data_IF_081778958257
#
_entry.id   IF_081778958257
#
_cell.length_a   1.000
_cell.length_b   1.000
_cell.length_c   1.000
_cell.angle_alpha   90.00
_cell.angle_beta   90.00
_cell.angle_gamma   90.00
#
_symmetry.space_group_name_H-M   'P 1'
#
loop_
_entity.id
_entity.type
_entity.pdbx_description
1 polymer ?
#
# COMPACT_ATOMS: atom_id res chain seq x y z
N UNK A 1 9.17 17.26 -37.25
CA UNK A 1 7.75 17.16 -37.54
C UNK A 1 7.29 15.55 -36.89
N UNK A 2 6.72 15.42 -35.72
CA UNK A 2 5.71 14.61 -35.10
C UNK A 2 5.47 14.03 -36.18
N UNK A 3 5.14 12.78 -36.63
CA UNK A 3 4.45 11.50 -37.35
C UNK A 3 3.73 10.50 -36.45
N UNK A 4 2.29 10.47 -36.24
CA UNK A 4 1.77 9.62 -35.34
C UNK A 4 1.34 9.03 -36.58
N UNK A 5 2.12 7.67 -36.57
CA UNK A 5 1.18 6.83 -37.68
C UNK A 5 0.96 5.24 -36.76
N UNK A 6 -0.72 5.42 -36.09
CA UNK A 6 -1.05 4.14 -36.54
C UNK A 6 -2.59 4.61 -36.01
N UNK A 7 -3.65 4.70 -37.00
CA UNK A 7 -5.12 5.04 -36.12
C UNK A 7 -6.13 3.83 -36.20
N UNK A 8 -6.28 3.54 -34.83
CA UNK A 8 -6.97 2.45 -34.30
C UNK A 8 -8.36 2.99 -33.87
N UNK A 9 -9.55 3.31 -34.39
CA UNK A 9 -10.37 4.57 -34.12
C UNK A 9 -11.51 3.34 -33.35
N UNK A 10 -11.92 3.11 -32.42
CA UNK A 10 -13.04 2.11 -31.66
C UNK A 10 -14.08 3.19 -31.30
N UNK A 11 -14.55 3.86 -32.51
CA UNK A 11 -16.01 4.79 -32.34
C UNK A 11 -15.59 5.72 -32.58
N UNK A 12 -16.59 7.16 -32.46
CA UNK A 12 -16.57 8.32 -33.16
C UNK A 12 -17.42 9.26 -32.18
N UNK A 13 -17.36 10.19 -31.67
CA UNK A 13 -18.11 11.11 -31.23
C UNK A 13 -17.90 12.74 -31.44
N UNK A 14 -18.88 13.21 -31.94
CA UNK A 14 -19.15 14.34 -32.82
C UNK A 14 -19.06 15.56 -31.11
N UNK A 15 -17.93 15.81 -30.92
CA UNK A 15 -17.03 16.62 -29.83
C UNK A 15 -17.58 17.94 -30.10
N UNK A 16 -17.98 18.86 -29.79
CA UNK A 16 -18.45 20.74 -30.01
C UNK A 16 -17.03 21.88 -29.46
N UNK A 17 -16.27 21.00 -29.16
CA UNK A 17 -14.86 21.89 -28.74
C UNK A 17 -14.02 21.84 -29.88
N UNK A 18 -13.25 22.99 -29.61
CA UNK A 18 -12.02 23.33 -30.29
C UNK A 18 -10.85 22.32 -30.74
N UNK A 19 -10.73 22.04 -32.14
CA UNK A 19 -10.08 21.07 -32.42
C UNK A 19 -8.68 20.90 -32.03
N UNK A 20 -8.40 22.27 -32.14
CA UNK A 20 -6.43 22.58 -32.00
C UNK A 20 -6.03 22.21 -30.61
N UNK A 21 -6.62 21.71 -29.94
CA UNK A 21 -5.93 21.38 -28.72
C UNK A 21 -6.13 20.13 -28.86
N UNK A 22 -5.15 19.17 -28.24
CA UNK A 22 -5.15 17.54 -27.87
C UNK A 22 -5.93 17.79 -26.25
N UNK A 23 -7.38 16.97 -26.07
CA UNK A 23 -8.47 17.29 -25.29
C UNK A 23 -7.98 15.73 -23.95
N UNK A 24 -7.62 14.57 -24.70
CA UNK A 24 -6.95 13.63 -23.71
C UNK A 24 -6.27 13.03 -24.17
N UNK A 25 -4.55 12.77 -23.54
CA UNK A 25 -3.72 11.99 -23.63
C UNK A 25 -3.79 10.73 -22.31
N UNK A 26 -3.94 9.56 -23.10
CA UNK A 26 -3.48 8.68 -22.04
C UNK A 26 -2.40 7.79 -22.65
N UNK A 27 -1.28 7.74 -21.22
CA UNK A 27 0.30 7.10 -21.37
C UNK A 27 -0.16 5.84 -21.20
N UNK A 28 -0.12 4.31 -20.94
CA UNK A 28 0.06 3.19 -20.40
C UNK A 28 1.65 3.19 -19.99
N UNK A 29 2.20 3.32 -18.90
CA UNK A 29 3.36 2.88 -18.81
C UNK A 29 3.26 1.63 -18.14
N UNK A 30 4.91 1.21 -18.48
CA UNK A 30 5.39 -0.47 -17.99
C UNK A 30 5.34 -0.69 -16.29
N UNK A 31 4.97 -2.02 -16.41
CA UNK A 31 5.56 -1.85 -14.40
C UNK A 31 6.93 -1.70 -14.04
N UNK A 32 7.72 -2.18 -15.02
CA UNK A 32 9.27 -1.94 -15.17
C UNK A 32 9.56 -1.09 -16.27
N UNK A 33 10.35 -0.01 -15.49
CA UNK A 33 11.25 0.66 -16.77
C UNK A 33 11.93 -0.11 -17.89
N UNK A 34 11.68 -0.34 -18.96
CA UNK A 34 12.17 -1.01 -20.17
C UNK A 34 13.51 -0.24 -20.55
N UNK A 35 14.37 -1.11 -20.69
CA UNK A 35 15.87 -0.57 -21.42
C UNK A 35 15.78 0.80 -22.15
N UNK A 36 16.40 1.82 -22.35
CA UNK A 36 16.35 2.72 -23.34
C UNK A 36 16.12 2.34 -24.67
N UNK A 37 15.23 3.00 -25.26
CA UNK A 37 15.03 2.32 -26.77
C UNK A 37 14.14 3.98 -26.95
N UNK A 38 14.78 4.27 -28.41
CA UNK A 38 14.25 5.59 -29.09
C UNK A 38 12.53 4.99 -29.41
N UNK A 39 11.99 4.09 -29.82
CA UNK A 39 10.93 3.53 -29.83
C UNK A 39 9.85 4.58 -29.01
N UNK A 40 10.54 4.08 -27.70
CA UNK A 40 9.44 3.95 -26.50
C UNK A 40 10.28 5.23 -25.40
N UNK A 41 10.41 6.52 -25.71
CA UNK A 41 11.17 7.73 -25.13
C UNK A 41 10.39 8.11 -24.30
N UNK A 42 9.18 8.87 -24.57
CA UNK A 42 8.17 9.42 -24.21
C UNK A 42 7.92 8.76 -22.97
N UNK A 43 6.83 7.37 -23.18
CA UNK A 43 6.13 6.83 -22.26
C UNK A 43 7.79 6.08 -21.09
N UNK A 44 8.80 5.72 -21.53
CA UNK A 44 10.19 5.51 -20.47
C UNK A 44 10.57 6.84 -19.94
N UNK A 45 10.56 8.11 -20.29
CA UNK A 45 10.48 9.60 -19.56
C UNK A 45 10.12 9.44 -18.18
N UNK A 46 8.54 9.32 -18.69
CA UNK A 46 7.42 9.94 -17.84
C UNK A 46 7.34 8.58 -17.02
N UNK A 47 7.83 7.23 -17.39
CA UNK A 47 8.00 6.44 -16.64
C UNK A 47 8.97 6.64 -15.66
N UNK A 48 9.44 7.36 -15.80
CA UNK A 48 11.17 7.06 -14.80
C UNK A 48 10.74 8.42 -13.67
N UNK A 49 10.06 9.29 -14.40
CA UNK A 49 9.72 10.51 -13.28
C UNK A 49 8.33 9.76 -12.39
N UNK A 50 7.90 9.02 -12.87
CA UNK A 50 6.62 8.07 -11.79
C UNK A 50 7.12 7.60 -11.48
N UNK A 51 8.25 6.95 -11.40
CA UNK A 51 8.85 5.82 -11.02
C UNK A 51 8.70 5.37 -9.05
N UNK A 52 8.26 4.43 -8.43
CA UNK A 52 8.68 4.97 -6.94
C UNK A 52 9.21 3.82 -6.49
N UNK A 53 10.46 3.36 -7.34
CA UNK A 53 12.23 3.20 -6.56
C UNK A 53 12.86 3.76 -6.85
N UNK A 54 12.65 5.00 -7.99
CA UNK A 54 13.96 5.91 -8.12
C UNK A 54 13.62 7.12 -6.97
N UNK A 55 14.74 7.71 -6.55
CA UNK A 55 15.16 9.20 -6.10
C UNK A 55 15.03 10.03 -6.86
N UNK A 56 14.49 11.33 -6.05
CA UNK A 56 14.25 12.77 -6.75
C UNK A 56 15.61 12.98 -7.78
N UNK A 57 16.89 12.42 -7.23
CA UNK A 57 18.39 12.85 -7.66
C UNK A 57 18.35 11.74 -8.56
N UNK A 58 17.83 10.86 -8.72
CA UNK A 58 18.21 9.64 -10.00
C UNK A 58 16.98 9.57 -11.09
N UNK A 59 15.88 10.33 -10.87
CA UNK A 59 14.99 11.03 -11.84
C UNK A 59 15.37 12.31 -12.30
N UNK A 60 15.73 13.08 -11.88
CA UNK A 60 16.35 14.51 -12.06
C UNK A 60 17.79 13.88 -13.41
N UNK A 61 18.46 13.29 -12.52
CA UNK A 61 19.94 12.71 -13.64
C UNK A 61 19.04 11.74 -14.72
N UNK A 62 18.27 11.18 -14.85
CA UNK A 62 17.80 10.07 -15.83
C UNK A 62 17.23 11.45 -17.01
N UNK A 63 15.95 12.64 -15.95
CA UNK A 63 15.85 13.32 -17.33
C UNK A 63 16.61 14.14 -17.77
N UNK A 64 17.15 14.96 -17.16
CA UNK A 64 18.20 15.60 -17.62
C UNK A 64 19.48 15.25 -18.88
N UNK A 65 20.28 14.19 -18.33
CA UNK A 65 21.18 13.58 -18.69
C UNK A 65 20.39 12.31 -20.10
N UNK A 66 19.71 11.95 -19.56
CA UNK A 66 19.30 10.46 -20.70
C UNK A 66 18.50 11.27 -21.78
N UNK A 67 17.20 12.10 -21.61
CA UNK A 67 16.12 12.45 -22.09
C UNK A 67 16.88 13.68 -22.30
N UNK A 68 18.05 14.20 -22.30
CA UNK A 68 17.97 15.60 -22.37
C UNK A 68 17.22 17.16 -22.39
N UNK A 69 16.29 16.70 -21.48
CA UNK A 69 15.17 17.81 -21.07
C UNK A 69 15.70 18.70 -19.84
N UNK A 70 15.66 19.95 -20.29
CA UNK A 70 16.61 20.89 -19.59
C UNK A 70 15.59 20.91 -18.33
N UNK A 71 16.63 20.75 -17.02
CA UNK A 71 16.43 21.00 -15.21
C UNK A 71 16.24 22.68 -14.74
N UNK A 72 14.81 23.26 -15.37
CA UNK A 72 15.01 24.31 -14.91
C UNK A 72 14.42 24.07 -13.45
N UNK A 73 14.68 25.55 -12.21
CA UNK A 73 15.28 25.49 -11.21
C UNK A 73 13.20 25.26 -10.57
N UNK A 74 12.55 25.44 -11.57
CA UNK A 74 11.03 25.24 -11.22
C UNK A 74 10.65 23.46 -11.41
N UNK A 75 10.84 23.09 -12.13
CA UNK A 75 10.95 21.51 -12.74
C UNK A 75 11.48 20.85 -11.70
N UNK A 76 12.71 21.48 -10.89
CA UNK A 76 13.68 20.35 -10.15
C UNK A 76 12.73 20.78 -8.33
N UNK A 77 12.05 21.63 -8.18
CA UNK A 77 11.02 21.74 -7.36
C UNK A 77 10.21 21.28 -7.51
N UNK A 78 9.48 21.22 -8.29
CA UNK A 78 8.15 20.79 -8.30
C UNK A 78 8.12 18.77 -8.17
N UNK A 79 9.19 18.43 -8.85
CA UNK A 79 9.92 17.18 -8.50
C UNK A 79 10.11 16.49 -7.38
N UNK A 80 10.82 17.69 -6.44
CA UNK A 80 10.94 17.29 -4.63
C UNK A 80 9.51 17.82 -4.16
N UNK A 81 8.30 18.09 -4.92
CA UNK A 81 7.36 18.49 -3.76
C UNK A 81 6.43 17.42 -3.69
N UNK A 82 6.99 17.03 -5.24
CA UNK A 82 5.54 15.72 -5.52
C UNK A 82 6.24 14.53 -4.52
N UNK A 83 7.77 14.13 -4.95
CA UNK A 83 8.44 12.74 -4.35
C UNK A 83 8.22 12.81 -2.89
N UNK A 84 8.30 14.51 -1.97
CA UNK A 84 8.14 14.40 -1.17
C UNK A 84 6.81 14.10 -0.22
N UNK A 85 5.95 14.55 -0.96
CA UNK A 85 4.36 14.28 -0.36
C UNK A 85 4.20 12.59 -0.45
N UNK A 86 4.29 12.31 -2.12
CA UNK A 86 4.04 10.58 -2.03
C UNK A 86 5.11 9.90 -0.77
N UNK A 87 6.03 10.17 -0.39
CA UNK A 87 6.52 9.92 0.63
C UNK A 87 5.84 10.07 2.58
N UNK A 88 5.53 10.88 2.39
CA UNK A 88 5.39 12.05 3.31
C UNK A 88 3.89 10.85 3.77
N UNK A 89 2.66 10.72 2.74
CA UNK A 89 1.72 9.72 2.61
C UNK A 89 1.84 8.41 3.33
N UNK A 90 3.22 7.82 2.23
CA UNK A 90 3.51 6.07 2.94
C UNK A 90 4.06 5.97 4.21
N UNK A 91 5.02 7.02 4.56
CA UNK A 91 5.28 6.78 5.90
C UNK A 91 4.50 7.24 7.14
N UNK A 92 3.38 7.76 6.81
CA UNK A 92 2.20 7.95 7.94
C UNK A 92 1.68 6.69 8.26
N UNK A 93 1.09 6.14 6.27
CA UNK A 93 0.44 5.21 6.62
C UNK A 93 1.05 3.88 6.84
N UNK A 94 2.24 3.76 6.90
CA UNK A 94 3.26 2.95 7.59
C UNK A 94 3.40 3.09 9.25
N UNK A 95 3.60 4.33 9.52
CA UNK A 95 3.34 4.57 11.08
C UNK A 95 1.78 4.51 11.58
N UNK A 96 0.67 4.14 11.20
CA UNK A 96 -0.65 4.36 11.53
C UNK A 96 -0.83 2.64 11.36
N UNK A 97 -0.20 2.04 10.61
CA UNK A 97 -0.27 0.63 10.22
C UNK A 97 0.21 -0.20 11.23
N UNK A 98 1.28 0.44 11.98
CA UNK A 98 2.34 -0.34 12.79
C UNK A 98 1.90 -0.16 14.15
N UNK A 99 0.83 1.18 14.34
CA UNK A 99 0.48 1.28 15.66
C UNK A 99 -1.07 0.41 16.16
N UNK A 100 -1.77 0.69 14.90
CA UNK A 100 -3.03 -0.27 15.38
C UNK A 100 -2.50 -1.65 15.23
N UNK A 101 -1.37 -2.25 14.52
CA UNK A 101 -1.01 -3.66 14.46
C UNK A 101 -0.63 -4.29 15.60
N UNK A 102 0.29 -3.03 16.06
CA UNK A 102 0.89 -3.26 17.80
C UNK A 102 -0.23 -3.29 18.97
N UNK A 103 -1.46 -2.56 18.94
CA UNK A 103 -2.23 -2.40 19.74
C UNK A 103 -3.14 -3.28 19.65
N UNK A 104 -3.95 -3.86 18.30
CA UNK A 104 -4.84 -5.23 18.07
C UNK A 104 -3.76 -6.10 18.89
N UNK A 105 -2.50 -6.73 17.93
CA UNK A 105 -1.95 -7.50 18.29
C UNK A 105 -1.77 -8.06 19.89
N UNK A 106 -1.23 -6.97 20.65
CA UNK A 106 -1.40 -7.00 21.99
C UNK A 106 -2.72 -7.57 22.94
N UNK A 107 -4.05 -6.48 22.15
CA UNK A 107 -5.61 -7.05 23.27
C UNK A 107 -5.43 -8.24 22.73
N UNK A 108 -5.28 -9.37 21.53
CA UNK A 108 -5.56 -10.50 20.97
C UNK A 108 -4.28 -11.44 21.79
N UNK A 109 -3.70 -10.86 21.56
CA UNK A 109 -2.18 -11.88 22.77
C UNK A 109 -2.73 -11.86 24.46
N UNK A 110 -3.21 -10.80 24.76
CA UNK A 110 -3.29 -10.61 26.37
C UNK A 110 -4.83 -11.68 26.27
N UNK A 111 -5.39 -11.65 25.45
CA UNK A 111 -6.59 -12.33 25.63
C UNK A 111 -6.62 -13.88 25.16
N UNK A 112 -5.87 -14.57 24.19
CA UNK A 112 -5.47 -15.64 24.17
C UNK A 112 -4.33 -16.26 25.02
N UNK A 113 -3.40 -15.70 25.98
CA UNK A 113 -2.81 -15.79 27.07
C UNK A 113 -3.37 -16.30 28.00
N UNK A 114 -5.19 -15.21 28.30
CA UNK A 114 -5.51 -15.02 29.35
C UNK A 114 -6.53 -16.59 29.26
N UNK A 115 -6.95 -16.47 27.98
CA UNK A 115 -7.94 -17.77 27.80
C UNK A 115 -6.64 -19.22 27.75
N UNK A 116 -5.51 -19.02 27.45
CA UNK A 116 -4.38 -19.98 27.73
C UNK A 116 -4.71 -20.72 29.34
N UNK A 117 -4.61 -19.50 30.23
CA UNK A 117 -4.01 -19.38 31.27
C UNK A 117 -5.96 -20.54 32.31
N UNK A 118 -6.52 -19.52 31.83
CA UNK A 118 -8.17 -20.36 32.37
C UNK A 118 -8.22 -22.06 31.71
N UNK A 119 -7.93 -22.42 30.46
CA UNK A 119 -7.72 -23.73 30.18
C UNK A 119 -6.84 -24.77 30.87
N UNK A 120 -5.52 -23.74 31.11
CA UNK A 120 -4.40 -24.52 32.22
C UNK A 120 -5.23 -25.11 33.80
N UNK A 121 -5.72 -23.64 34.15
CA UNK A 121 -6.40 -23.87 35.67
C UNK A 121 -7.49 -24.95 35.33
N UNK A 122 -8.18 -25.11 34.06
CA UNK A 122 -9.30 -26.09 34.53
C UNK A 122 -8.53 -27.12 34.08
N UNK A 123 -7.79 -27.80 33.27
CA UNK A 123 -7.20 -29.02 32.92
C UNK A 123 -6.42 -29.34 33.99
N UNK A 124 -5.84 -28.55 35.19
CA UNK A 124 -5.62 -28.70 36.58
C UNK A 124 -6.55 -28.98 37.44
N UNK A 125 -7.71 -29.12 37.14
CA UNK A 125 -9.19 -29.53 38.16
C UNK A 125 -9.41 -28.67 38.58
N UNK A 126 -9.58 -27.44 38.67
CA UNK A 126 -10.12 -26.01 38.85
C UNK A 126 -11.66 -25.68 38.22
N UNK A 127 -12.37 -25.84 39.29
CA UNK A 127 -13.78 -25.49 39.14
C UNK A 127 -13.68 -23.84 38.26
N UNK A 128 -14.82 -23.87 37.05
CA UNK A 128 -15.50 -23.31 36.65
C UNK A 128 -15.58 -21.79 37.51
N UNK A 129 -16.16 -22.30 39.01
CA UNK A 129 -16.29 -21.17 39.59
C UNK A 129 -15.14 -20.66 40.52
N UNK A 130 -14.63 -21.27 40.69
CA UNK A 130 -12.88 -21.09 41.33
C UNK A 130 -12.59 -20.56 40.04
N UNK A 131 -11.88 -20.46 38.85
CA UNK A 131 -11.55 -19.86 38.28
C UNK A 131 -11.95 -18.09 37.92
N UNK A 132 -13.37 -18.24 37.79
CA UNK A 132 -14.33 -16.89 38.14
C UNK A 132 -13.47 -16.18 39.22
N UNK A 133 -13.37 -16.79 40.47
CA UNK A 133 -13.12 -15.90 41.55
C UNK A 133 -11.65 -15.29 41.65
N UNK A 134 -10.95 -16.62 40.88
CA UNK A 134 -9.33 -15.84 40.92
C UNK A 134 -9.20 -15.12 39.47
N UNK A 135 -9.72 -14.98 38.04
CA UNK A 135 -9.96 -14.15 37.16
C UNK A 135 -11.01 -13.11 37.13
N UNK A 136 -10.65 -12.13 36.63
CA UNK A 136 -11.96 -10.55 36.38
C UNK A 136 -12.77 -11.11 35.52
N UNK A 137 -13.33 -12.49 35.06
CA UNK A 137 -14.12 -13.00 34.33
C UNK A 137 -15.22 -13.71 35.31
N UNK A 138 -16.85 -13.60 34.53
CA UNK A 138 -17.96 -14.32 34.98
C UNK A 138 -17.72 -15.93 34.36
N UNK A 139 -18.72 -16.67 35.00
CA UNK A 139 -18.50 -18.02 35.21
C UNK A 139 -18.93 -18.48 33.38
N UNK A 140 -20.22 -17.79 33.39
CA UNK A 140 -20.57 -17.83 31.74
C UNK A 140 -19.54 -17.34 30.79
N UNK A 141 -18.58 -16.59 31.12
CA UNK A 141 -17.04 -16.20 30.15
C UNK A 141 -16.02 -17.33 30.33
N UNK A 142 -15.73 -18.06 31.21
CA UNK A 142 -15.56 -18.97 31.67
C UNK A 142 -15.15 -20.20 31.10
N UNK A 143 -16.77 -20.74 31.16
CA UNK A 143 -17.63 -21.65 30.04
C UNK A 143 -17.72 -21.80 28.83
N UNK A 144 -17.68 -20.25 28.05
CA UNK A 144 -17.38 -19.94 26.79
C UNK A 144 -16.15 -20.49 26.50
N UNK A 145 -15.06 -19.68 26.83
CA UNK A 145 -13.43 -19.96 27.07
C UNK A 145 -12.97 -21.27 26.34
N UNK A 146 -13.52 -22.32 27.68
CA UNK A 146 -13.05 -23.50 27.81
C UNK A 146 -14.33 -24.00 26.53
N UNK A 147 -15.34 -24.05 26.36
CA UNK A 147 -16.25 -24.64 25.38
C UNK A 147 -15.80 -24.52 23.97
N UNK A 148 -15.02 -23.29 23.84
CA UNK A 148 -14.39 -22.42 22.36
C UNK A 148 -13.11 -23.15 21.99
N UNK A 149 -12.11 -22.94 22.94
CA UNK A 149 -10.92 -23.80 22.82
C UNK A 149 -10.91 -25.49 22.86
N UNK A 150 -12.60 -26.15 23.42
CA UNK A 150 -12.43 -28.13 23.48
C UNK A 150 -12.55 -28.53 22.10
N UNK A 151 -12.36 -27.85 21.13
CA UNK A 151 -12.57 -28.04 20.05
C UNK A 151 -11.24 -28.54 19.13
N UNK A 152 -10.41 -28.16 19.47
CA UNK A 152 -9.03 -28.56 18.90
C UNK A 152 -8.13 -29.93 19.56
N UNK A 153 -8.73 -31.13 20.67
CA UNK A 153 -8.26 -32.23 21.05
C UNK A 153 -8.95 -33.05 20.29
N UNK A 154 -9.57 -32.98 19.10
CA UNK A 154 -9.96 -34.76 18.31
C UNK A 154 -9.64 -34.20 16.85
N UNK A 155 -8.17 -34.23 16.36
CA UNK A 155 -8.03 -35.09 15.15
C UNK A 155 -6.14 -35.38 15.60
#
# INVERSE_FOLDING_TARGET
HIHLTKEDLIGSYEWKGNLDLLNIIMIGLAKELPEHDETYELASSVGSIMSRELTVDEKLDIIGNEYDIPLEENFRKDMSTMCNLSQGVKEEGIAIGRREGLEEGRREGYAEGEAGLIMTMYKNGLLPEQIASATDKTVEEIKTIIQGKGIFDEI
#
